data_IF_891024770953
#
_entry.id   IF_891024770953
#
_cell.length_a   1.000
_cell.length_b   1.000
_cell.length_c   1.000
_cell.angle_alpha   90.00
_cell.angle_beta   90.00
_cell.angle_gamma   90.00
#
_symmetry.space_group_name_H-M   'P 1'
#
loop_
_entity.id
_entity.type
_entity.pdbx_description
1 polymer ?
#
# COMPACT_ATOMS: atom_id res chain seq x y z
N UNK A 1 -6.41 6.87 17.83
CA UNK A 1 -6.21 7.77 17.19
C UNK A 1 -6.58 8.34 15.50
N UNK A 2 -7.17 9.60 15.38
CA UNK A 2 -7.11 9.79 13.83
C UNK A 2 -6.02 10.89 13.49
N UNK A 3 -5.37 10.71 12.34
CA UNK A 3 -4.51 11.56 11.80
C UNK A 3 -5.66 12.95 11.06
N UNK A 4 -4.93 13.92 10.67
CA UNK A 4 -5.51 15.21 10.13
C UNK A 4 -5.83 14.73 8.38
N UNK A 5 -5.23 13.71 7.91
CA UNK A 5 -6.19 12.93 7.20
C UNK A 5 -7.44 11.81 6.83
N UNK A 6 -7.43 11.39 8.56
CA UNK A 6 -8.42 10.46 8.51
C UNK A 6 -7.73 9.20 8.76
N UNK A 7 -6.94 9.01 8.46
CA UNK A 7 -6.09 7.63 8.78
C UNK A 7 -6.10 7.72 10.44
N UNK A 8 -6.62 6.13 10.33
CA UNK A 8 -6.57 5.79 11.85
C UNK A 8 -5.49 4.77 12.35
N UNK A 9 -4.88 4.82 13.51
CA UNK A 9 -4.13 4.67 14.29
C UNK A 9 -4.43 4.00 15.75
N UNK A 10 -3.73 3.07 16.30
CA UNK A 10 -4.22 2.31 17.47
C UNK A 10 -3.01 3.29 18.22
N UNK A 11 -3.75 3.32 19.28
CA UNK A 11 -2.85 4.38 20.67
C UNK A 11 -1.72 3.56 21.42
N UNK A 12 -2.17 2.31 21.55
CA UNK A 12 -0.60 1.17 21.74
C UNK A 12 0.25 1.56 20.74
N UNK A 13 1.72 1.44 21.90
CA UNK A 13 2.96 1.42 20.74
C UNK A 13 3.39 -0.10 20.40
N UNK A 14 3.65 -0.78 21.64
CA UNK A 14 4.18 -1.98 21.65
C UNK A 14 3.27 -3.51 20.59
N UNK A 15 2.18 -3.70 21.31
CA UNK A 15 1.44 -4.88 20.62
C UNK A 15 0.26 -3.81 19.77
N UNK A 16 0.98 -4.01 19.02
CA UNK A 16 -0.35 -3.08 17.47
C UNK A 16 -0.16 -4.29 16.52
N UNK A 17 -1.94 -3.93 15.27
CA UNK A 17 -1.91 -4.60 14.31
C UNK A 17 -1.14 -3.97 13.22
N UNK A 18 -0.07 -3.00 14.00
CA UNK A 18 0.38 -1.70 12.68
C UNK A 18 1.95 -1.89 12.79
N UNK A 19 2.45 -2.94 13.62
CA UNK A 19 3.68 -2.96 13.52
C UNK A 19 4.53 -4.13 13.13
N UNK A 20 5.90 -4.93 13.64
CA UNK A 20 5.98 -5.82 13.05
C UNK A 20 5.41 -6.97 12.80
N UNK A 21 5.88 -7.71 11.95
CA UNK A 21 5.28 -9.18 11.81
C UNK A 21 5.02 -10.09 13.15
N UNK A 22 5.84 -10.17 13.99
CA UNK A 22 5.09 -10.91 15.29
C UNK A 22 4.12 -10.54 16.70
N UNK A 23 4.14 -9.15 16.11
CA UNK A 23 3.37 -8.10 17.02
C UNK A 23 1.59 -8.77 15.96
N UNK A 24 1.43 -8.92 14.63
CA UNK A 24 0.21 -9.09 13.99
C UNK A 24 -0.23 -10.50 14.30
N UNK A 25 0.83 -11.16 14.42
CA UNK A 25 1.03 -12.71 14.99
C UNK A 25 0.10 -13.01 16.16
N UNK A 26 0.68 -11.94 17.25
CA UNK A 26 -0.30 -12.47 19.07
C UNK A 26 -1.39 -11.64 18.47
N UNK A 27 -1.89 -10.98 17.84
CA UNK A 27 -3.33 -10.49 17.87
C UNK A 27 -4.22 -11.26 17.48
N UNK A 28 -5.53 -11.90 18.04
CA UNK A 28 -6.47 -12.47 17.75
C UNK A 28 -7.99 -11.82 18.03
N UNK A 29 -9.06 -11.97 17.44
CA UNK A 29 -10.40 -11.49 17.77
C UNK A 29 -10.73 -11.88 19.03
N UNK A 30 -11.31 -11.85 19.77
CA UNK A 30 -12.05 -11.99 21.16
C UNK A 30 -12.85 -13.15 20.91
N UNK A 31 -14.00 -12.50 20.08
CA UNK A 31 -14.72 -13.65 19.48
C UNK A 31 -14.73 -14.87 18.51
N UNK A 32 -14.38 -16.26 18.84
CA UNK A 32 -14.56 -16.84 17.66
C UNK A 32 -15.47 -16.92 16.44
N UNK A 33 -15.27 -17.02 15.68
CA UNK A 33 -16.45 -17.32 14.48
C UNK A 33 -16.40 -19.00 13.88
N UNK A 34 -17.43 -19.47 13.55
CA UNK A 34 -17.69 -20.94 13.24
C UNK A 34 -17.37 -20.92 12.01
N UNK A 35 -16.03 -22.00 11.64
CA UNK A 35 -16.09 -22.08 9.93
C UNK A 35 -16.77 -23.92 10.40
N UNK A 36 -18.00 -23.72 9.67
CA UNK A 36 -19.19 -24.84 9.40
C UNK A 36 -18.48 -25.57 8.38
N UNK A 37 -18.14 -25.08 6.89
CA UNK A 37 -17.86 -25.97 5.95
C UNK A 37 -16.42 -25.35 4.86
N UNK A 38 -16.34 -26.02 4.11
CA UNK A 38 -14.71 -25.49 3.19
C UNK A 38 -15.09 -24.23 2.61
N UNK A 39 -15.97 -23.33 2.14
CA UNK A 39 -16.19 -22.17 2.06
C UNK A 39 -16.12 -21.33 2.75
N UNK A 40 -16.51 -21.54 4.14
CA UNK A 40 -15.88 -20.37 5.01
C UNK A 40 -14.70 -20.96 5.60
N UNK A 41 -13.83 -21.76 4.70
CA UNK A 41 -12.81 -22.31 5.71
C UNK A 41 -11.52 -21.48 4.46
N UNK A 42 -12.49 -20.97 3.38
CA UNK A 42 -11.44 -20.53 1.97
C UNK A 42 -10.71 -19.39 2.16
N UNK A 43 -11.15 -18.71 3.12
CA UNK A 43 -10.05 -17.48 3.37
C UNK A 43 -8.92 -17.58 4.15
N UNK A 44 -8.99 -18.54 5.45
CA UNK A 44 -8.28 -18.97 5.75
C UNK A 44 -7.16 -19.75 5.17
N UNK A 45 -7.42 -20.24 4.05
CA UNK A 45 -6.55 -21.11 3.07
C UNK A 45 -5.91 -20.43 2.43
N UNK A 46 -6.56 -19.07 1.89
CA UNK A 46 -5.75 -17.90 0.76
C UNK A 46 -4.81 -17.40 1.91
N UNK A 47 -5.53 -16.50 3.33
CA UNK A 47 -4.24 -16.26 3.96
C UNK A 47 -3.30 -16.79 4.38
N UNK A 48 -3.32 -18.13 4.56
CA UNK A 48 -2.19 -19.06 4.78
C UNK A 48 -1.33 -18.72 3.26
N UNK A 49 -1.67 -19.33 2.64
CA UNK A 49 -0.52 -18.84 0.77
C UNK A 49 -0.32 -17.47 1.40
N UNK A 50 -1.19 -15.89 1.28
CA UNK A 50 -0.78 -14.60 1.61
C UNK A 50 0.28 -14.27 2.52
N UNK A 51 0.53 -15.19 3.79
CA UNK A 51 1.76 -15.05 4.46
C UNK A 51 2.86 -15.68 4.21
N UNK A 52 2.59 -16.84 3.04
CA UNK A 52 3.81 -17.86 2.80
C UNK A 52 4.39 -17.01 1.66
N UNK A 53 3.74 -16.05 1.09
CA UNK A 53 4.17 -15.26 0.13
C UNK A 53 3.22 -16.07 -1.44
N UNK A 54 2.74 -16.95 -1.47
CA UNK A 54 2.27 -17.30 -2.47
C UNK A 54 1.05 -16.31 -3.24
N UNK A 55 0.80 -15.41 -3.08
CA UNK A 55 0.33 -14.07 -3.74
C UNK A 55 0.30 -13.70 -5.04
N UNK A 56 0.96 -14.41 -5.64
CA UNK A 56 0.52 -13.82 -7.63
C UNK A 56 0.14 -15.23 -8.61
N UNK A 57 -0.53 -15.44 -7.81
CA UNK A 57 -1.19 -16.79 -8.21
C UNK A 57 -2.93 -16.66 -8.29
N UNK A 58 -3.59 -17.36 -8.56
CA UNK A 58 -4.96 -17.41 -8.37
C UNK A 58 -5.47 -17.41 -7.28
N UNK A 59 -6.73 -17.05 -6.59
CA UNK A 59 -7.43 -17.46 -5.26
C UNK A 59 -7.65 -18.81 -5.08
N UNK A 60 -8.02 -19.76 -6.48
CA UNK A 60 -7.94 -20.98 -6.43
C UNK A 60 -6.72 -22.23 -6.12
N UNK A 61 -5.57 -21.54 -6.91
CA UNK A 61 -4.14 -21.57 -6.79
C UNK A 61 -3.43 -21.59 -5.69
N UNK A 62 -3.91 -20.49 -4.61
CA UNK A 62 -3.72 -20.05 -3.07
C UNK A 62 -4.36 -21.37 -2.23
N UNK A 63 -5.75 -21.48 -2.18
CA UNK A 63 -6.51 -22.39 -1.81
C UNK A 63 -5.80 -24.11 -1.73
N UNK A 64 -5.72 -24.31 -3.46
CA UNK A 64 -4.95 -25.70 -3.64
C UNK A 64 -3.36 -25.81 -2.37
N UNK A 65 -2.90 -24.74 -2.80
CA UNK A 65 -1.62 -24.53 -2.16
C UNK A 65 -1.71 -24.61 -0.57
N UNK A 66 -2.49 -24.40 0.21
CA UNK A 66 -2.62 -24.44 1.62
C UNK A 66 -3.38 -26.08 1.65
N UNK A 67 -4.10 -26.83 0.97
CA UNK A 67 -4.59 -28.09 1.37
C UNK A 67 -3.39 -29.17 1.12
N UNK A 68 -2.69 -28.60 0.01
CA UNK A 68 -1.80 -29.26 -0.28
C UNK A 68 -0.41 -29.51 1.21
N UNK A 69 -0.10 -28.11 1.49
CA UNK A 69 0.63 -28.44 2.49
C UNK A 69 -0.18 -28.84 4.46
N UNK A 70 -1.05 -29.17 4.18
CA UNK A 70 -1.57 -29.62 5.86
C UNK A 70 -0.76 -29.86 6.69
N UNK A 71 -0.26 -31.38 6.13
CA UNK A 71 0.76 -32.37 6.77
C UNK A 71 2.15 -31.51 7.57
N UNK A 72 2.50 -30.23 6.71
CA UNK A 72 3.17 -29.22 7.00
C UNK A 72 2.93 -28.34 7.99
N UNK A 73 1.37 -27.92 7.96
CA UNK A 73 0.81 -26.86 9.05
C UNK A 73 0.86 -27.97 10.24
N UNK A 74 0.70 -29.37 10.82
CA UNK A 74 0.05 -30.36 11.46
C UNK A 74 1.54 -30.70 11.91
N UNK A 75 2.92 -30.60 11.47
CA UNK A 75 3.88 -30.59 11.87
C UNK A 75 4.39 -29.62 12.24
N UNK A 76 4.10 -28.42 12.04
CA UNK A 76 4.59 -27.08 12.87
C UNK A 76 3.69 -27.11 13.99
N UNK A 77 2.34 -27.39 14.02
CA UNK A 77 1.45 -27.16 15.47
C UNK A 77 2.35 -28.25 16.15
N UNK A 78 2.13 -29.67 16.37
CA UNK A 78 2.85 -30.72 16.69
C UNK A 78 4.63 -30.26 17.89
N UNK A 79 5.27 -29.63 17.04
CA UNK A 79 6.94 -29.40 17.17
C UNK A 79 6.93 -27.97 16.09
N UNK A 80 6.53 -27.01 16.49
CA UNK A 80 7.66 -25.58 15.86
C UNK A 80 8.68 -25.39 15.77
N UNK A 81 9.48 -26.15 17.29
CA UNK A 81 11.18 -25.54 17.49
C UNK A 81 11.88 -26.60 16.56
N UNK A 82 11.10 -27.63 15.98
CA UNK A 82 11.86 -29.18 15.59
C UNK A 82 11.41 -28.34 14.17
N UNK A 83 10.45 -28.55 13.62
CA UNK A 83 9.70 -27.97 12.22
C UNK A 83 9.76 -26.40 12.12
N UNK A 84 10.95 -26.21 11.85
CA UNK A 84 10.99 -24.51 11.17
C UNK A 84 10.46 -24.05 9.44
N UNK A 85 9.34 -24.82 8.98
CA UNK A 85 9.05 -24.62 7.98
C UNK A 85 8.22 -23.17 7.61
N UNK A 86 7.69 -22.90 9.03
CA UNK A 86 7.27 -21.34 9.34
C UNK A 86 8.08 -20.32 9.03
N UNK A 87 9.32 -20.75 8.83
CA UNK A 87 10.08 -19.80 8.74
C UNK A 87 10.50 -19.33 7.36
N UNK A 88 10.25 -20.22 6.52
CA UNK A 88 10.45 -20.07 5.38
C UNK A 88 9.75 -19.11 4.74
N UNK A 89 8.36 -18.93 5.10
CA UNK A 89 7.48 -18.07 5.03
C UNK A 89 8.10 -16.57 4.77
N UNK A 90 7.58 -15.89 3.92
CA UNK A 90 7.65 -13.84 3.91
C UNK A 90 7.10 -13.21 5.21
N UNK A 91 5.93 -14.14 5.90
CA UNK A 91 5.69 -13.35 7.14
C UNK A 91 5.57 -14.41 8.30
N UNK A 92 6.81 -14.97 8.73
CA UNK A 92 6.61 -16.20 9.59
C UNK A 92 5.95 -16.48 11.09
N UNK A 93 5.88 -15.17 11.15
CA UNK A 93 5.22 -15.00 12.51
C UNK A 93 3.95 -15.18 12.47
N UNK A 94 3.12 -14.78 11.31
CA UNK A 94 2.11 -15.17 10.97
C UNK A 94 1.06 -16.53 10.10
N UNK A 95 2.59 -16.93 9.72
CA UNK A 95 2.88 -18.20 9.13
C UNK A 95 2.80 -19.27 10.41
N UNK A 96 3.58 -19.15 11.63
CA UNK A 96 3.01 -19.80 12.47
C UNK A 96 1.49 -20.11 13.11
N UNK A 97 1.39 -18.35 13.23
CA UNK A 97 -0.29 -18.32 13.79
C UNK A 97 -1.44 -19.25 13.04
N UNK A 98 -0.77 -19.33 11.88
CA UNK A 98 -1.92 -19.57 10.66
C UNK A 98 -1.83 -20.98 10.48
N UNK A 99 -0.63 -21.61 10.78
CA UNK A 99 -0.12 -23.29 11.08
C UNK A 99 -0.98 -23.92 11.78
N UNK A 100 -1.27 -22.95 13.23
CA UNK A 100 -1.88 -23.54 14.59
C UNK A 100 -2.88 -24.09 14.25
N UNK A 101 -4.00 -22.66 13.60
CA UNK A 101 -5.61 -22.97 13.01
C UNK A 101 -5.78 -23.65 11.94
N UNK A 102 -4.85 -23.72 10.75
CA UNK A 102 -4.67 -24.67 10.05
C UNK A 102 -4.82 -26.17 10.53
N UNK A 103 -3.77 -26.26 11.50
CA UNK A 103 -3.92 -27.75 12.20
C UNK A 103 -4.92 -28.16 12.85
N UNK A 104 -5.82 -27.32 13.42
CA UNK A 104 -6.67 -27.34 13.87
C UNK A 104 -7.85 -27.60 13.17
N UNK A 105 -8.13 -26.95 12.46
CA UNK A 105 -9.31 -27.40 11.56
C UNK A 105 -9.13 -28.21 10.84
N UNK A 106 -8.45 -28.66 9.95
CA UNK A 106 -8.05 -30.15 9.15
C UNK A 106 -8.31 -31.37 10.02
N UNK A 107 -7.83 -30.98 11.20
CA UNK A 107 -7.93 -32.37 12.29
C UNK A 107 -9.54 -32.75 12.56
N UNK A 108 -10.18 -31.22 13.29
CA UNK A 108 -11.34 -31.70 13.61
C UNK A 108 -11.97 -31.79 12.48
N UNK A 109 -12.01 -31.44 11.46
CA UNK A 109 -12.73 -31.75 10.00
C UNK A 109 -13.45 -33.16 10.10
N UNK A 110 -12.18 -33.36 10.07
CA UNK A 110 -11.86 -35.27 9.84
C UNK A 110 -12.81 -36.24 10.85
N UNK A 111 -13.15 -35.53 12.65
CA UNK A 111 -13.89 -36.10 13.41
C UNK A 111 -15.53 -35.55 13.44
N UNK A 112 -15.42 -34.41 12.55
CA UNK A 112 -17.03 -33.52 12.53
C UNK A 112 -17.08 -32.75 13.45
N UNK A 113 -15.90 -32.02 14.37
CA UNK A 113 -16.16 -31.36 15.50
C UNK A 113 -15.89 -29.94 14.82
N UNK A 114 -16.75 -29.61 15.54
CA UNK A 114 -16.83 -28.00 15.37
C UNK A 114 -15.73 -27.18 15.57
N UNK A 115 -14.94 -26.26 14.66
CA UNK A 115 -13.94 -25.14 14.83
C UNK A 115 -14.25 -24.20 14.35
N UNK A 116 -13.50 -23.07 15.62
CA UNK A 116 -13.83 -21.78 15.89
C UNK A 116 -12.65 -21.37 15.44
N UNK A 117 -12.64 -19.96 14.38
CA UNK A 117 -11.45 -19.61 14.10
C UNK A 117 -11.43 -17.68 14.81
N UNK A 118 -10.07 -17.68 15.69
CA UNK A 118 -10.10 -16.40 15.91
C UNK A 118 -8.90 -15.36 15.32
N UNK A 119 -8.58 -16.50 13.85
CA UNK A 119 -7.15 -15.95 13.14
C UNK A 119 -8.20 -14.93 12.33
N UNK A 120 -7.25 -13.11 12.07
CA UNK A 120 -8.10 -12.24 11.47
C UNK A 120 -6.95 -12.81 9.73
N UNK A 121 -7.97 -12.97 8.70
CA UNK A 121 -7.89 -13.06 7.75
C UNK A 121 -8.27 -11.56 7.21
N UNK A 122 -7.06 -11.44 6.21
CA UNK A 122 -6.41 -10.37 5.51
C UNK A 122 -6.45 -10.18 4.08
N UNK A 123 -6.78 -9.32 3.18
CA UNK A 123 -6.47 -8.89 2.06
C UNK A 123 -5.87 -7.44 2.13
N UNK A 124 -5.11 -7.32 1.24
CA UNK A 124 -4.39 -6.10 1.07
C UNK A 124 -4.52 -5.61 -0.53
N UNK A 125 -4.41 -4.40 -0.92
CA UNK A 125 -4.52 -3.90 -2.30
C UNK A 125 -3.60 -3.55 -2.77
N UNK A 126 -3.66 -3.99 -4.44
CA UNK A 126 -2.50 -3.98 -5.30
C UNK A 126 -1.83 -2.25 -5.60
N UNK A 127 -0.84 -2.30 -4.88
CA UNK A 127 -0.95 -0.68 -4.84
C UNK A 127 -1.97 0.37 -4.56
N UNK A 128 -1.96 0.28 -3.34
CA UNK A 128 -3.39 0.81 -3.39
C UNK A 128 -3.54 3.08 -3.46
N UNK A 129 -2.45 3.28 -3.83
CA UNK A 129 -1.96 5.09 -4.21
C UNK A 129 -2.21 4.66 -5.45
N UNK A 130 -2.02 4.12 -6.34
CA UNK A 130 -2.63 4.09 -7.95
C UNK A 130 -3.86 3.81 -8.09
N UNK A 131 -3.92 2.63 -7.70
CA UNK A 131 -5.82 2.22 -7.57
C UNK A 131 -6.69 3.69 -7.10
N UNK A 132 -6.61 4.37 -6.01
CA UNK A 132 -7.02 5.43 -6.57
C UNK A 132 -6.78 6.66 -7.56
N UNK A 133 -5.89 6.79 -7.74
CA UNK A 133 -5.11 7.71 -8.71
C UNK A 133 -5.84 7.52 -10.31
N UNK A 134 -5.84 6.23 -10.54
CA UNK A 134 -6.34 5.41 -11.74
C UNK A 134 -7.98 5.62 -11.62
N UNK A 135 -8.78 5.55 -10.27
CA UNK A 135 -9.98 5.92 -10.53
C UNK A 135 -10.34 7.47 -10.32
N UNK A 136 -9.96 8.33 -9.59
CA UNK A 136 -9.77 9.46 -9.80
C UNK A 136 -9.99 10.20 -11.20
N UNK A 137 -8.86 9.76 -12.07
CA UNK A 137 -9.10 10.01 -13.10
C UNK A 137 -9.64 9.20 -14.50
N UNK A 138 -10.29 8.21 -14.43
CA UNK A 138 -10.77 7.13 -14.67
C UNK A 138 -9.68 6.11 -16.10
N UNK A 139 -8.82 6.40 -15.43
CA UNK A 139 -7.71 5.66 -16.35
C UNK A 139 -7.23 4.05 -16.40
N UNK A 140 -8.34 3.66 -17.61
CA UNK A 140 -8.29 2.03 -18.01
C UNK A 140 -6.91 1.89 -17.79
N UNK A 141 -5.84 2.20 -18.20
CA UNK A 141 -4.50 1.09 -18.29
C UNK A 141 -4.07 0.83 -17.10
N UNK A 142 -4.25 2.20 -16.92
CA UNK A 142 -3.19 2.18 -15.16
C UNK A 142 -3.99 1.46 -14.07
N UNK A 143 -5.71 1.43 -14.04
CA UNK A 143 -6.49 1.15 -13.26
C UNK A 143 -6.74 -1.36 -13.65
N UNK A 144 -6.22 -1.22 -14.64
CA UNK A 144 -5.94 -2.92 -15.26
C UNK A 144 -4.74 -3.06 -14.63
N UNK A 145 -3.63 -2.70 -14.56
CA UNK A 145 -2.39 -2.69 -14.06
C UNK A 145 -2.48 -3.17 -12.16
N UNK A 146 -3.47 -2.42 -11.42
CA UNK A 146 -3.52 -2.47 -10.26
C UNK A 146 -4.69 -3.02 -9.82
N UNK A 147 -5.29 -3.83 -10.76
CA UNK A 147 -6.41 -4.80 -10.56
C UNK A 147 -8.10 -4.32 -10.14
N UNK A 148 -8.33 -2.88 -11.03
CA UNK A 148 -9.40 -2.20 -10.85
C UNK A 148 -10.38 -2.98 -11.68
N UNK A 149 -9.66 -4.01 -12.86
CA UNK A 149 -10.48 -4.37 -13.83
C UNK A 149 -10.42 -6.13 -13.58
N UNK A 150 -11.80 -7.07 -14.56
CA UNK A 150 -11.56 -8.20 -13.81
C UNK A 150 -10.51 -9.08 -14.44
N UNK A 151 -9.88 -9.64 -14.23
CA UNK A 151 -8.61 -10.22 -14.88
C UNK A 151 -8.75 -11.99 -14.34
N UNK A 152 -8.05 -12.92 -14.96
CA UNK A 152 -8.06 -14.38 -14.79
C UNK A 152 -7.04 -14.83 -13.50
N UNK A 153 -6.00 -13.66 -13.65
CA UNK A 153 -4.88 -14.10 -13.01
C UNK A 153 -4.55 -12.30 -12.23
N UNK A 154 -4.35 -12.62 -11.21
CA UNK A 154 -3.71 -11.06 -10.29
C UNK A 154 -2.67 -10.39 -11.46
N UNK A 155 -2.80 -9.02 -11.54
CA UNK A 155 -1.69 -8.05 -12.34
C UNK A 155 -0.62 -7.37 -11.75
N UNK A 156 0.40 -7.44 -11.58
CA UNK A 156 1.43 -6.69 -10.82
C UNK A 156 2.32 -5.48 -11.94
N UNK A 157 1.68 -4.58 -11.73
CA UNK A 157 2.68 -3.22 -11.82
C UNK A 157 3.78 -3.44 -11.81
N UNK A 158 4.76 -4.05 -10.59
CA UNK A 158 5.63 -3.88 -10.37
C UNK A 158 6.45 -5.31 -11.48
N UNK A 159 6.09 -5.88 -12.01
CA UNK A 159 6.52 -6.86 -12.87
C UNK A 159 6.39 -6.17 -14.36
N UNK A 160 5.02 -5.23 -15.11
CA UNK A 160 5.25 -4.91 -15.37
C UNK A 160 6.28 -3.48 -16.26
N UNK A 161 6.33 -2.88 -14.73
CA UNK A 161 7.54 -2.19 -14.93
C UNK A 161 9.20 -2.72 -14.59
N UNK A 162 9.20 -4.03 -14.15
CA UNK A 162 10.92 -4.63 -14.90
C UNK A 162 11.04 -5.30 -15.71
N UNK A 163 9.70 -5.48 -16.85
CA UNK A 163 9.74 -5.94 -18.30
C UNK A 163 10.00 -4.91 -18.79
N UNK A 164 9.61 -3.34 -19.03
CA UNK A 164 9.62 -2.58 -19.77
C UNK A 164 11.30 -1.95 -19.25
N UNK A 165 11.91 -1.81 -17.88
CA UNK A 165 13.37 -1.63 -17.73
C UNK A 165 13.94 -2.96 -18.39
N UNK A 166 13.74 -4.06 -18.36
CA UNK A 166 14.69 -5.01 -19.02
C UNK A 166 14.76 -4.40 -21.06
N UNK A 167 13.63 -4.23 -21.19
CA UNK A 167 13.42 -3.99 -22.72
C UNK A 167 14.40 -2.55 -22.46
N UNK A 168 14.53 -2.15 -22.23
CA UNK A 168 14.92 -0.13 -22.26
C UNK A 168 16.30 -0.55 -22.15
N UNK A 169 17.03 -1.24 -20.73
CA UNK A 169 18.05 -2.05 -21.27
C UNK A 169 19.10 -2.58 -22.19
N UNK A 170 18.00 -3.64 -23.09
CA UNK A 170 18.31 -3.90 -24.03
C UNK A 170 18.88 -3.45 -25.21
N UNK A 171 18.62 -2.18 -25.46
CA UNK A 171 18.41 -1.14 -26.42
C UNK A 171 20.28 -0.45 -25.99
N UNK A 172 20.54 -1.20 -25.09
CA UNK A 172 22.00 0.05 -24.19
C UNK A 172 23.25 -0.83 -25.14
N UNK A 173 23.98 -0.42 -25.57
CA UNK A 173 25.57 -1.08 -25.91
C UNK A 173 26.32 -0.70 -24.73
N UNK A 174 25.84 -1.00 -23.33
CA UNK A 174 27.15 -0.81 -22.68
C UNK A 174 27.09 -1.64 -21.85
N UNK A 175 28.52 -2.08 -20.63
CA UNK A 175 28.55 -2.98 -20.11
C UNK A 175 27.96 -3.24 -18.81
N UNK A 176 27.79 -1.94 -18.27
CA UNK A 176 26.74 -1.88 -17.33
C UNK A 176 25.24 -2.31 -17.59
N UNK A 177 24.99 -1.89 -18.55
CA UNK A 177 23.34 -2.89 -18.60
C UNK A 177 23.43 -4.34 -19.14
N UNK A 178 24.71 -4.86 -19.68
CA UNK A 178 25.02 -6.02 -19.65
C UNK A 178 25.08 -6.96 -18.09
N UNK A 179 26.30 -6.13 -17.32
CA UNK A 179 25.93 -6.63 -15.95
C UNK A 179 24.68 -6.58 -15.40
N UNK A 180 23.72 -5.75 -15.48
CA UNK A 180 22.30 -5.07 -14.81
C UNK A 180 21.27 -6.47 -15.21
N UNK A 181 21.60 -6.81 -16.82
CA UNK A 181 20.61 -8.00 -17.61
C UNK A 181 21.04 -9.19 -16.80
N UNK A 182 22.63 -9.59 -16.88
CA UNK A 182 23.05 -10.50 -16.07
C UNK A 182 22.73 -10.69 -15.27
N UNK A 183 22.43 -9.76 -13.79
CA UNK A 183 22.00 -10.05 -12.68
C UNK A 183 20.69 -10.57 -12.33
N UNK A 184 20.14 -9.65 -13.36
CA UNK A 184 18.19 -9.81 -13.95
C UNK A 184 17.81 -8.84 -12.90
N UNK A 185 17.03 -8.15 -13.57
CA UNK A 185 16.04 -7.55 -13.20
C UNK A 185 14.76 -7.62 -12.97
N UNK A 186 14.40 -7.49 -11.75
CA UNK A 186 13.33 -8.12 -10.95
C UNK A 186 11.85 -7.74 -10.89
N UNK A 187 10.83 -7.96 -10.03
CA UNK A 187 9.88 -7.74 -9.23
C UNK A 187 10.12 -6.48 -7.85
N UNK A 188 11.58 -7.34 -7.25
CA UNK A 188 12.08 -6.94 -6.48
C UNK A 188 13.06 -5.43 -6.12
N UNK A 189 13.30 -5.46 -7.53
CA UNK A 189 14.36 -4.14 -7.65
C UNK A 189 13.07 -3.04 -7.78
N UNK A 190 12.05 -3.53 -8.76
CA UNK A 190 10.90 -2.15 -9.40
C UNK A 190 9.49 -2.11 -8.01
N UNK A 191 9.55 -3.06 -7.00
CA UNK A 191 8.49 -2.84 -6.09
C UNK A 191 8.56 -1.87 -5.19
N UNK A 192 9.65 -1.42 -4.79
CA UNK A 192 9.73 -0.49 -3.80
C UNK A 192 9.69 1.03 -4.40
N UNK A 193 10.34 1.27 -5.71
CA UNK A 193 10.75 2.57 -6.35
C UNK A 193 9.10 2.56 -6.92
N UNK A 194 8.68 2.04 -7.44
CA UNK A 194 6.94 2.55 -7.98
C UNK A 194 6.19 2.67 -6.91
N UNK A 195 6.17 1.71 -5.61
CA UNK A 195 5.19 2.65 -4.27
C UNK A 195 5.91 3.68 -3.77
N UNK A 196 6.40 4.01 -4.16
CA UNK A 196 6.60 5.37 -3.69
C UNK A 196 6.13 6.76 -4.95
N UNK A 197 5.99 6.32 -5.69
CA UNK A 197 5.51 7.66 -6.78
C UNK A 197 4.06 8.36 -6.62
N UNK A 198 3.26 7.54 -6.16
CA UNK A 198 1.93 8.51 -5.40
C UNK A 198 1.87 9.01 -4.34
N UNK A 199 3.71 9.01 -3.79
CA UNK A 199 3.87 9.56 -2.31
C UNK A 199 4.74 10.96 -2.48
N UNK A 200 4.73 11.19 -3.81
CA UNK A 200 5.32 11.89 -4.25
C UNK A 200 7.50 11.46 -4.34
N UNK A 201 7.38 10.42 -4.11
CA UNK A 201 8.59 9.90 -4.71
C UNK A 201 9.71 10.18 -5.17
N UNK A 202 11.12 10.37 -4.85
CA UNK A 202 12.13 11.11 -5.59
C UNK A 202 13.39 10.05 -6.11
N UNK A 203 13.24 10.47 -7.88
CA UNK A 203 14.38 9.55 -8.40
C UNK A 203 15.53 8.96 -7.63
N UNK A 204 15.96 10.03 -6.32
CA UNK A 204 17.04 9.79 -5.33
C UNK A 204 16.59 8.53 -4.45
N UNK A 205 15.69 8.90 -3.44
CA UNK A 205 15.24 7.36 -2.84
C UNK A 205 14.98 6.57 -4.16
N UNK A 206 14.50 6.22 -4.96
CA UNK A 206 14.67 5.51 -6.46
C UNK A 206 15.55 4.71 -5.90
N UNK A 207 16.87 5.62 -5.95
CA UNK A 207 18.38 4.87 -6.60
C UNK A 207 18.74 4.54 -5.32
N UNK A 208 18.30 4.73 -4.07
CA UNK A 208 19.00 4.20 -2.86
C UNK A 208 17.80 2.54 -2.27
N UNK A 209 16.48 2.57 -2.62
CA UNK A 209 15.64 1.66 -2.85
C UNK A 209 16.12 0.33 -3.34
N UNK A 210 16.59 0.84 -4.50
CA UNK A 210 17.18 -0.53 -6.00
C UNK A 210 19.15 -0.56 -5.31
N UNK A 211 19.65 0.68 -4.53
CA UNK A 211 20.79 -0.16 -4.22
C UNK A 211 20.60 -1.77 -2.99
N UNK A 212 20.06 -1.57 -1.82
CA UNK A 212 19.27 -2.16 -1.11
C UNK A 212 18.97 -3.44 -1.80
N UNK A 213 18.26 -3.60 -2.67
CA UNK A 213 17.47 -4.95 -3.35
C UNK A 213 18.81 -5.53 -4.23
N UNK A 214 19.66 -4.72 -4.73
CA UNK A 214 20.71 -5.09 -5.61
C UNK A 214 22.03 -5.82 -4.19
N UNK A 215 22.16 -4.75 -3.40
CA UNK A 215 23.06 -5.42 -2.29
C UNK A 215 22.40 -6.90 -1.95
N UNK A 216 21.42 -6.67 -1.56
CA UNK A 216 20.53 -8.09 -1.00
C UNK A 216 20.55 -8.99 -2.33
N UNK A 217 20.16 -9.25 -3.56
CA UNK A 217 20.47 -10.21 -4.52
C UNK A 217 21.40 -10.70 -4.69
N UNK A 218 22.80 -10.00 -4.82
CA UNK A 218 23.66 -9.49 -5.10
C UNK A 218 24.89 -10.66 -4.24
N UNK A 219 23.87 -11.03 -3.06
CA UNK A 219 25.28 -11.72 -1.59
C UNK A 219 25.85 -12.76 -2.32
N UNK A 220 27.24 -12.37 -2.41
CA UNK A 220 28.63 -13.69 -2.51
C UNK A 220 28.54 -13.35 -3.64
N UNK A 221 28.14 -12.35 -4.86
CA UNK A 221 28.38 -12.32 -6.15
C UNK A 221 28.10 -10.94 -6.50
N UNK A 222 29.09 -10.15 -6.96
CA UNK A 222 28.54 -9.43 -7.69
C UNK A 222 29.73 -8.63 -9.00
N UNK A 223 29.05 -8.32 -9.70
CA UNK A 223 30.55 -7.60 -11.15
C UNK A 223 30.78 -6.54 -10.76
N UNK A 224 30.33 -5.64 -9.73
CA UNK A 224 31.28 -4.48 -9.81
C UNK A 224 32.17 -4.05 -8.08
N UNK A 225 32.26 -4.91 -7.98
CA UNK A 225 33.60 -4.80 -6.67
C UNK A 225 32.75 -4.15 -5.53
N UNK A 226 31.42 -4.73 -5.02
CA UNK A 226 30.98 -3.95 -3.79
C UNK A 226 30.88 -2.70 -4.23
N UNK A 227 30.76 -2.11 -5.20
CA UNK A 227 29.99 -0.88 -5.17
C UNK A 227 28.52 -0.86 -6.28
N UNK A 228 27.76 -0.76 -5.49
CA UNK A 228 26.27 -1.33 -5.56
C UNK A 228 25.94 0.45 -6.23
N UNK A 229 26.89 1.66 -5.00
CA UNK A 229 25.96 2.53 -5.82
C UNK A 229 25.76 3.24 -7.76
N UNK A 230 26.92 3.00 -8.33
CA UNK A 230 27.03 3.45 -9.66
C UNK A 230 26.12 2.52 -10.44
N UNK A 231 25.84 1.17 -10.35
CA UNK A 231 24.61 0.50 -11.21
C UNK A 231 23.10 1.12 -10.44
N UNK A 232 23.13 0.93 -9.16
CA UNK A 232 21.94 1.99 -8.58
C UNK A 232 21.10 2.54 -9.40
N UNK A 233 22.33 3.80 -9.31
CA UNK A 233 22.12 5.20 -10.43
C UNK A 233 21.88 5.07 -11.27
N UNK A 234 22.83 3.87 -12.40
CA UNK A 234 22.51 3.95 -13.50
C UNK A 234 20.90 3.29 -14.03
N UNK A 235 20.19 2.39 -12.74
CA UNK A 235 19.34 1.50 -13.45
C UNK A 235 17.86 2.19 -13.09
N UNK A 236 17.95 3.40 -12.06
CA UNK A 236 17.07 4.25 -11.42
C UNK A 236 16.83 5.08 -12.80
N UNK A 237 17.86 5.24 -13.42
CA UNK A 237 17.38 6.37 -14.95
C UNK A 237 16.05 5.66 -15.48
N UNK A 238 16.41 3.98 -15.76
CA UNK A 238 15.36 3.43 -16.63
C UNK A 238 14.13 3.27 -15.58
N UNK A 239 14.22 2.46 -14.54
CA UNK A 239 13.19 2.44 -13.63
C UNK A 239 12.50 3.86 -13.53
N UNK A 240 13.09 4.80 -13.70
CA UNK A 240 12.40 6.09 -13.75
C UNK A 240 11.59 6.81 -15.10
N UNK A 241 12.12 6.11 -16.11
CA UNK A 241 11.66 5.95 -16.92
C UNK A 241 10.53 5.30 -17.55
N UNK A 242 11.02 3.76 -17.17
CA UNK A 242 9.64 2.54 -17.32
C UNK A 242 8.53 3.34 -16.49
N UNK A 243 8.38 3.81 -15.57
CA UNK A 243 7.55 4.23 -14.63
C UNK A 243 6.69 5.50 -15.30
N UNK A 244 7.49 6.60 -15.36
CA UNK A 244 6.68 7.46 -16.22
C UNK A 244 5.55 6.96 -17.34
N UNK A 245 6.79 6.03 -18.06
CA UNK A 245 5.71 5.33 -19.43
C UNK A 245 4.66 4.22 -19.05
N UNK A 246 4.31 3.85 -17.91
CA UNK A 246 3.18 3.09 -17.29
C UNK A 246 2.15 3.40 -16.23
N UNK A 247 2.82 4.71 -16.10
CA UNK A 247 1.68 5.32 -15.02
C UNK A 247 2.08 6.69 -15.20
N UNK A 248 1.21 7.31 -16.55
CA UNK A 248 1.20 8.56 -17.16
C UNK A 248 0.03 8.72 -16.42
N UNK A 249 -0.99 8.46 -16.21
CA UNK A 249 -2.43 9.40 -15.57
C UNK A 249 -2.11 9.63 -14.13
N UNK A 250 -1.44 8.77 -13.15
CA UNK A 250 -0.89 9.23 -11.98
C UNK A 250 -0.49 10.29 -11.97
N UNK A 251 0.70 10.79 -12.61
CA UNK A 251 1.54 12.11 -12.83
C UNK A 251 0.70 13.27 -13.22
N UNK A 252 -0.65 12.81 -13.91
CA UNK A 252 -1.87 14.15 -14.17
C UNK A 252 -2.20 14.19 -12.69
N UNK A 253 -2.22 13.82 -12.08
CA UNK A 253 -3.46 14.00 -10.86
C UNK A 253 -2.09 14.87 -9.68
N UNK A 254 -1.02 13.80 -9.87
CA UNK A 254 -0.60 14.54 -8.85
C UNK A 254 0.17 15.73 -9.10
N UNK A 255 0.63 16.35 -10.85
CA UNK A 255 1.31 17.46 -10.73
C UNK A 255 -0.32 18.53 -10.74
N UNK A 256 -1.05 18.51 -10.92
CA UNK A 256 -2.07 18.97 -10.23
C UNK A 256 -2.15 19.64 -9.08
N UNK A 257 -2.56 18.20 -8.37
CA UNK A 257 -2.76 18.68 -7.12
C UNK A 257 -1.50 19.23 -6.24
N UNK A 258 0.24 19.20 -6.64
CA UNK A 258 1.15 19.97 -6.49
C UNK A 258 0.64 21.44 -7.22
N UNK A 259 0.06 21.57 -8.08
CA UNK A 259 0.39 23.43 -8.80
C UNK A 259 -0.76 23.84 -7.92
N UNK A 260 -1.99 23.29 -7.17
CA UNK A 260 -3.05 23.83 -6.56
C UNK A 260 -2.69 24.21 -5.00
N UNK A 261 -1.70 23.52 -4.51
CA UNK A 261 -1.06 23.48 -3.22
C UNK A 261 -0.06 24.75 -2.97
N UNK A 262 0.61 25.17 -4.38
CA UNK A 262 1.65 25.79 -4.82
C UNK A 262 0.74 27.34 -4.74
N UNK A 263 -0.44 26.97 -5.24
CA UNK A 263 -1.36 28.87 -5.46
C UNK A 263 -1.54 29.18 -4.18
N UNK A 264 -2.14 28.17 -3.51
CA UNK A 264 -2.42 28.05 -1.92
C UNK A 264 -1.33 28.80 -0.94
N UNK A 265 0.18 27.93 -1.23
CA UNK A 265 0.91 28.52 -1.05
C UNK A 265 1.80 30.29 -0.76
N UNK A 266 1.58 30.65 -2.03
CA UNK A 266 1.76 32.12 -2.69
C UNK A 266 0.92 33.27 -1.97
N UNK A 267 -0.01 32.64 -1.84
CA UNK A 267 -1.34 33.40 -0.80
C UNK A 267 -0.68 33.51 0.35
N UNK A 268 -0.20 32.52 1.33
CA UNK A 268 0.16 32.73 2.69
C UNK A 268 -1.08 31.86 3.39
N UNK A 269 -1.66 30.74 2.07
CA UNK A 269 -2.96 29.94 2.23
C UNK A 269 -2.37 28.42 2.58
N UNK A 270 -2.76 28.04 3.78
CA UNK A 270 -3.22 26.22 3.82
C UNK A 270 -3.97 25.71 2.74
N UNK A 271 -3.06 24.90 2.17
CA UNK A 271 -4.06 23.67 1.47
C UNK A 271 -4.77 23.07 1.74
N UNK A 272 -6.30 23.02 1.48
CA UNK A 272 -7.04 22.05 2.28
C UNK A 272 -8.32 21.79 1.35
N UNK A 273 -9.13 20.49 1.59
CA UNK A 273 -10.19 19.68 0.61
C UNK A 273 -10.47 19.20 1.50
N UNK A 274 -12.16 18.92 1.52
CA UNK A 274 -13.00 18.03 1.64
C UNK A 274 -13.46 16.33 1.34
N UNK A 275 -12.69 15.33 2.36
CA UNK A 275 -12.81 13.28 1.61
C UNK A 275 -14.24 13.89 1.31
N UNK A 276 -14.51 12.58 0.71
CA UNK A 276 -15.80 11.76 0.38
C UNK A 276 -16.25 11.48 1.51
N UNK A 277 -16.04 11.47 3.13
CA UNK A 277 -16.67 11.56 4.41
C UNK A 277 -17.17 12.78 4.76
N UNK A 278 -16.75 13.93 4.17
CA UNK A 278 -17.20 15.21 4.71
C UNK A 278 -16.15 15.47 5.39
N UNK A 279 -14.50 14.86 5.66
CA UNK A 279 -13.81 15.40 6.81
C UNK A 279 -13.00 16.94 5.98
N UNK A 280 -12.81 17.44 6.49
CA UNK A 280 -11.70 18.67 6.47
C UNK A 280 -10.71 18.22 6.23
N UNK A 281 -9.50 18.03 5.29
CA UNK A 281 -8.17 17.81 5.33
C UNK A 281 -7.54 19.14 5.57
N UNK A 282 -6.59 19.76 6.52
CA UNK A 282 -6.01 20.64 6.10
C UNK A 282 -4.30 20.69 6.61
N UNK A 283 -3.81 21.41 5.58
CA UNK A 283 -2.02 21.15 5.35
C UNK A 283 -1.62 22.06 6.09
N UNK A 284 -1.54 21.98 7.37
CA UNK A 284 -0.69 22.54 8.10
C UNK A 284 0.91 22.88 8.61
N UNK A 285 1.27 23.17 7.50
CA UNK A 285 3.13 23.08 6.88
C UNK A 285 3.40 24.33 7.11
N UNK A 286 4.16 24.67 8.73
CA UNK A 286 4.25 26.49 8.43
C UNK A 286 5.90 26.19 8.11
N UNK A 287 6.73 27.37 7.87
CA UNK A 287 7.85 27.39 7.75
C UNK A 287 8.27 27.41 8.73
N UNK A 288 10.02 26.56 8.93
CA UNK A 288 10.73 26.59 10.34
C UNK A 288 11.71 27.33 10.51
N UNK A 289 11.82 27.97 11.83
CA UNK A 289 13.01 29.14 12.27
C UNK A 289 13.71 28.24 12.90
N UNK A 290 15.11 27.55 12.10
CA UNK A 290 15.83 26.42 12.79
C UNK A 290 16.57 27.54 13.96
N UNK A 291 17.09 26.82 15.06
CA UNK A 291 18.07 27.64 16.20
C UNK A 291 18.61 26.57 16.15
N UNK A 292 19.67 27.15 16.60
CA UNK A 292 21.05 26.21 16.97
C UNK A 292 21.80 26.83 18.51
N UNK A 293 21.10 26.15 19.59
CA UNK A 293 21.47 25.95 20.95
C UNK A 293 22.60 25.12 21.56
N UNK A 294 23.68 26.24 21.56
CA UNK A 294 24.96 25.24 22.18
C UNK A 294 24.51 25.12 23.59
N UNK A 295 24.84 23.84 24.02
CA UNK A 295 24.74 23.70 25.53
C UNK A 295 26.17 22.56 25.79
N UNK A 296 26.48 22.71 27.11
CA UNK A 296 27.57 21.46 27.97
C UNK A 296 26.70 20.27 28.44
N UNK A 297 27.26 19.18 27.89
CA UNK A 297 26.82 17.61 28.34
C UNK A 297 27.92 17.55 28.74
N UNK A 298 28.54 16.76 30.00
CA UNK A 298 29.36 16.40 30.64
C UNK A 298 30.51 16.14 30.20
N UNK A 299 31.12 17.97 30.43
CA UNK A 299 31.97 18.52 29.84
C UNK A 299 32.60 18.97 28.32
N UNK A 300 31.79 18.05 27.14
CA UNK A 300 31.45 18.75 25.94
C UNK A 300 30.72 19.76 25.67
N UNK A 301 30.85 20.51 24.38
CA UNK A 301 29.78 20.76 23.82
C UNK A 301 28.87 20.37 22.89
N UNK A 302 27.66 20.29 23.21
CA UNK A 302 26.42 19.69 22.28
C UNK A 302 25.99 20.80 21.71
N UNK A 303 25.78 21.07 20.32
CA UNK A 303 24.71 21.30 19.83
C UNK A 303 23.57 20.94 19.05
N UNK A 304 22.31 21.36 19.67
CA UNK A 304 21.30 21.31 19.48
C UNK A 304 20.48 21.51 18.52
N UNK A 305 19.94 20.66 17.09
CA UNK A 305 19.17 21.65 16.52
C UNK A 305 17.84 21.97 16.74
N UNK A 306 17.13 22.81 17.08
CA UNK A 306 15.84 23.01 17.82
C UNK A 306 14.84 24.00 16.24
N UNK A 307 13.69 23.14 15.99
CA UNK A 307 13.08 23.77 14.63
C UNK A 307 11.81 24.58 15.40
N UNK A 308 11.70 25.62 15.37
CA UNK A 308 9.93 26.35 15.95
C UNK A 308 9.32 26.63 14.61
N UNK A 309 8.24 26.52 14.61
CA UNK A 309 7.42 26.60 13.37
C UNK A 309 7.24 28.35 13.46
N UNK A 310 7.25 29.01 12.03
CA UNK A 310 6.70 30.09 12.06
C UNK A 310 5.11 30.60 12.21
N UNK A 311 4.07 31.33 12.91
CA UNK A 311 2.78 31.62 12.88
C UNK A 311 2.97 32.53 11.47
N UNK A 312 1.86 31.87 11.11
CA UNK A 312 0.80 32.30 9.74
C UNK A 312 1.67 32.43 8.56
N UNK A 313 2.63 31.24 8.33
CA UNK A 313 3.45 31.33 7.19
C UNK A 313 3.04 30.02 6.63
N UNK A 314 3.62 29.42 5.36
CA UNK A 314 3.31 28.70 5.08
C UNK A 314 4.51 27.98 3.79
N UNK A 315 5.45 26.80 4.73
CA UNK A 315 6.59 26.34 3.81
C UNK A 315 5.61 25.46 2.25
N UNK A 316 5.98 26.18 1.10
CA UNK A 316 5.35 26.28 -0.26
C UNK A 316 6.15 24.83 -0.78
N UNK A 317 7.56 24.35 -0.04
CA UNK A 317 7.54 23.13 -0.38
C UNK A 317 7.16 22.02 -0.11
N UNK A 318 6.66 22.22 1.54
CA UNK A 318 6.38 21.09 2.25
C UNK A 318 4.63 20.85 1.28
N UNK A 319 4.55 21.90 1.64
CA UNK A 319 3.04 22.14 0.99
C UNK A 319 2.60 21.67 -0.76
N UNK A 320 3.67 21.33 -1.51
CA UNK A 320 3.45 20.97 -2.84
C UNK A 320 4.11 19.49 -2.69
N UNK A 321 5.17 19.35 -2.03
CA UNK A 321 5.55 17.67 -1.69
C UNK A 321 4.65 16.97 -1.05
N UNK A 322 3.98 17.32 -0.43
CA UNK A 322 2.84 16.44 0.87
C UNK A 322 1.59 16.75 0.04
N UNK A 323 1.33 17.79 -0.77
CA UNK A 323 -0.25 17.54 -1.52
C UNK A 323 -0.88 16.17 -2.19
N UNK A 324 -0.10 15.50 -3.39
CA UNK A 324 -0.30 14.37 -3.08
C UNK A 324 -0.67 13.12 -2.23
N UNK A 325 1.01 12.67 -1.56
CA UNK A 325 0.23 12.05 -0.55
C UNK A 325 -0.22 11.72 0.60
N UNK A 326 -0.67 13.06 1.07
CA UNK A 326 -1.81 13.70 1.82
C UNK A 326 -3.51 13.50 0.91
N UNK A 327 -3.26 13.71 -0.06
CA UNK A 327 -4.91 13.11 -0.75
C UNK A 327 -5.02 11.96 -0.99
N UNK A 328 -4.08 10.86 -1.50
CA UNK A 328 -4.08 9.37 -1.25
C UNK A 328 -4.38 8.66 0.03
N UNK A 329 -3.46 9.69 1.03
CA UNK A 329 -3.87 8.91 2.10
C UNK A 329 -5.86 9.11 2.90
N UNK A 330 -5.98 10.28 2.52
CA UNK A 330 -7.39 10.77 2.51
C UNK A 330 -8.33 10.03 2.42
N UNK A 331 -8.37 9.71 0.75
CA UNK A 331 -8.76 9.06 0.34
C UNK A 331 -8.99 7.18 0.54
N UNK A 332 -7.64 6.71 0.85
CA UNK A 332 -8.07 5.19 1.76
C UNK A 332 -8.21 5.60 2.87
N UNK A 333 -8.35 6.43 3.77
CA UNK A 333 -9.34 6.13 5.13
C UNK A 333 -10.03 6.90 5.18
N UNK A 334 -11.10 7.08 3.76
CA UNK A 334 -12.44 7.35 3.17
C UNK A 334 -12.99 5.80 2.85
N UNK A 335 -12.22 5.74 2.16
CA UNK A 335 -12.48 4.15 1.46
C UNK A 335 -12.53 2.77 2.59
N UNK A 336 -11.72 2.98 3.34
CA UNK A 336 -11.50 2.32 4.86
C UNK A 336 -13.51 2.09 5.71
N UNK A 337 -13.30 4.04 5.78
CA UNK A 337 -14.54 4.52 6.66
C UNK A 337 -15.72 3.83 5.89
N UNK A 338 -16.11 4.17 4.53
CA UNK A 338 -17.11 3.41 3.82
C UNK A 338 -17.83 1.70 3.66
N UNK A 339 -16.41 1.75 4.15
CA UNK A 339 -16.38 -0.42 3.90
C UNK A 339 -17.01 -0.90 5.16
N UNK A 340 -16.16 -0.20 6.07
CA UNK A 340 -16.29 -0.55 7.79
C UNK A 340 -18.32 -0.43 7.73
N UNK A 341 -18.94 0.96 7.25
CA UNK A 341 -20.04 1.28 7.30
C UNK A 341 -20.92 0.12 6.86
N UNK A 342 -20.29 -0.14 5.37
CA UNK A 342 -21.15 -1.03 4.69
C UNK A 342 -21.43 -1.99 5.50
N UNK A 343 -19.84 -3.00 6.31
CA UNK A 343 -20.06 -4.38 6.75
C UNK A 343 -20.98 -4.57 8.10
N UNK A 344 -20.52 -2.86 8.76
CA UNK A 344 -21.52 -3.14 9.82
C UNK A 344 -22.90 -3.44 9.66
N UNK A 345 -23.66 -2.70 8.49
CA UNK A 345 -24.86 -3.00 8.13
C UNK A 345 -25.25 -4.34 7.58
N UNK A 346 -23.99 -5.00 7.25
CA UNK A 346 -24.03 -6.37 7.49
C UNK A 346 -23.81 -7.44 8.33
N UNK A 347 -23.93 -7.01 9.65
CA UNK A 347 -23.76 -7.60 11.04
C UNK A 347 -22.22 -8.04 10.93
N UNK A 348 -21.46 -7.58 10.37
CA UNK A 348 -19.74 -7.86 10.67
C UNK A 348 -19.35 -6.44 11.65
N UNK A 349 -19.12 -7.26 12.82
CA UNK A 349 -18.62 -5.98 14.05
C UNK A 349 -16.85 -6.47 14.47
N UNK A 350 -16.33 -7.51 13.88
CA UNK A 350 -14.58 -7.59 14.22
C UNK A 350 -13.88 -7.56 13.14
N UNK A 351 -13.25 -6.76 13.30
CA UNK A 351 -12.43 -5.96 12.19
C UNK A 351 -11.01 -6.16 12.59
N UNK A 352 -10.16 -6.26 11.23
CA UNK A 352 -8.46 -6.12 11.74
C UNK A 352 -7.98 -5.15 10.18
N UNK A 353 -8.14 -3.78 10.45
CA UNK A 353 -8.15 -2.96 9.37
C UNK A 353 -6.67 -2.10 9.82
N UNK A 354 -6.41 -1.91 9.03
CA UNK A 354 -4.86 -1.44 8.71
C UNK A 354 -4.62 -0.40 7.47
N UNK A 355 -4.93 0.82 7.30
CA UNK A 355 -5.03 1.84 6.12
C UNK A 355 -5.84 0.85 5.12
N UNK A 356 -4.48 0.33 4.25
CA UNK A 356 -5.02 -0.45 3.13
C UNK A 356 -4.95 -1.88 2.92
N UNK A 357 -5.05 -2.28 4.16
CA UNK A 357 -5.26 -3.54 4.66
C UNK A 357 -6.34 -4.00 5.18
N UNK A 358 -7.37 -4.69 5.01
CA UNK A 358 -8.45 -5.33 5.26
C UNK A 358 -8.83 -6.86 5.72
N UNK A 359 -9.17 -6.73 6.97
CA UNK A 359 -9.65 -8.23 7.59
C UNK A 359 -10.74 -7.94 8.43
N UNK A 360 -11.38 -9.84 8.28
CA UNK A 360 -12.26 -10.04 9.68
C UNK A 360 -12.01 -11.47 9.86
N UNK A 361 -12.85 -11.87 10.10
CA UNK A 361 -12.80 -13.63 10.25
C UNK A 361 -13.24 -14.05 8.69
N UNK A 362 -12.55 -15.45 8.43
CA UNK A 362 -12.60 -16.35 7.16
C UNK A 362 -13.95 -16.50 6.49
N UNK A 363 -14.78 -16.68 7.26
CA UNK A 363 -16.21 -16.94 6.77
C UNK A 363 -16.76 -15.38 6.25
N UNK A 364 -16.49 -14.13 7.25
CA UNK A 364 -17.01 -12.88 6.80
C UNK A 364 -16.26 -11.97 5.85
N UNK A 365 -15.06 -12.69 5.09
CA UNK A 365 -14.07 -12.36 4.18
C UNK A 365 -15.01 -12.11 2.71
N UNK A 366 -15.92 -13.16 2.49
CA UNK A 366 -16.59 -12.97 1.06
C UNK A 366 -17.40 -11.42 1.26
N UNK A 367 -18.36 -11.39 2.12
CA UNK A 367 -18.87 -9.93 2.84
C UNK A 367 -17.78 -8.85 2.67
N UNK A 368 -17.64 -8.64 3.19
CA UNK A 368 -15.76 -7.89 3.40
C UNK A 368 -15.64 -7.53 1.83
N UNK A 369 -15.25 -8.35 1.34
CA UNK A 369 -14.63 -7.88 -0.10
C UNK A 369 -15.40 -7.54 -1.34
N UNK A 370 -17.19 -8.28 -1.02
CA UNK A 370 -17.72 -7.65 -1.51
C UNK A 370 -18.07 -5.88 -1.26
N UNK A 371 -18.62 -5.25 -0.19
CA UNK A 371 -18.77 -4.21 0.53
C UNK A 371 -17.30 -3.29 0.27
N UNK A 372 -16.40 -4.14 0.49
CA UNK A 372 -15.36 -3.23 0.03
C UNK A 372 -15.57 -2.38 -1.45
N UNK A 373 -15.26 -3.38 -2.29
CA UNK A 373 -15.94 -3.25 -4.16
C UNK A 373 -17.08 -2.23 -4.00
N UNK A 374 -18.22 -2.38 -3.64
CA UNK A 374 -19.04 -1.33 -3.13
C UNK A 374 -18.77 -0.06 -3.22
N UNK A 375 -17.77 0.29 -1.30
CA UNK A 375 -17.65 1.01 -1.25
C UNK A 375 -16.67 1.89 -1.53
N UNK A 376 -16.02 1.47 -2.20
CA UNK A 376 -14.90 2.06 -3.78
C UNK A 376 -15.74 2.43 -5.01
N UNK A 377 -16.52 2.05 -5.09
CA UNK A 377 -17.09 2.51 -6.65
C UNK A 377 -18.16 3.82 -6.62
N UNK A 378 -18.88 3.44 -5.01
CA UNK A 378 -19.51 4.67 -4.16
C UNK A 378 -19.17 5.62 -4.72
N UNK A 379 -17.90 5.92 -3.37
CA UNK A 379 -17.02 6.73 -3.47
C UNK A 379 -16.53 7.39 -4.40
N UNK A 380 -16.01 6.87 -5.75
CA UNK A 380 -15.81 7.21 -6.81
C UNK A 380 -16.72 7.69 -7.92
N UNK A 381 -17.63 7.06 -7.87
CA UNK A 381 -19.62 7.59 -8.50
C UNK A 381 -19.68 8.58 -8.07
N UNK A 382 -20.12 8.85 -6.97
CA UNK A 382 -20.84 9.99 -6.14
C UNK A 382 -19.93 11.11 -5.73
N UNK A 383 -18.23 11.19 -6.11
CA UNK A 383 -17.58 12.39 -5.48
C UNK A 383 -16.59 12.42 -6.57
N UNK A 384 -16.85 13.63 -7.27
CA UNK A 384 -15.48 14.26 -7.49
C UNK A 384 -14.34 14.84 -7.15
N UNK A 385 -13.67 14.41 -6.78
CA UNK A 385 -12.57 15.02 -6.11
C UNK A 385 -11.96 15.92 -6.62
N UNK A 386 -11.55 15.48 -7.45
CA UNK A 386 -10.79 17.00 -8.24
C UNK A 386 -11.15 18.13 -8.68
N UNK A 387 -12.98 17.69 -9.20
CA UNK A 387 -13.84 18.87 -9.00
C UNK A 387 -13.86 20.15 -7.78
N UNK A 388 -14.13 18.89 -6.90
CA UNK A 388 -14.33 19.69 -5.63
C UNK A 388 -12.92 20.49 -5.01
N UNK A 389 -12.00 19.93 -5.61
CA UNK A 389 -10.65 20.50 -5.19
C UNK A 389 -10.33 22.34 -5.81
N UNK A 390 -10.74 21.73 -7.22
CA UNK A 390 -11.00 22.95 -7.66
C UNK A 390 -12.06 24.09 -7.83
N UNK A 391 -13.25 23.61 -7.33
CA UNK A 391 -14.02 24.43 -6.95
C UNK A 391 -14.00 25.35 -5.44
N UNK A 392 -13.51 24.14 -4.26
CA UNK A 392 -12.63 24.95 -3.41
C UNK A 392 -11.54 26.09 -3.60
N UNK A 393 -10.58 25.84 -4.50
CA UNK A 393 -9.57 26.66 -4.50
C UNK A 393 -10.15 28.10 -5.32
N UNK A 394 -11.13 28.07 -6.22
CA UNK A 394 -11.80 28.94 -7.36
C UNK A 394 -12.51 29.87 -5.92
N UNK A 395 -13.25 29.14 -4.90
CA UNK A 395 -13.71 30.16 -3.78
C UNK A 395 -13.14 30.70 -2.49
N UNK A 396 -11.66 30.05 -2.20
CA UNK A 396 -10.64 30.34 -1.50
C UNK A 396 -9.85 31.27 -1.70
N UNK A 397 -9.23 31.19 -3.36
CA UNK A 397 -8.44 31.91 -3.72
C UNK A 397 -8.70 33.29 -3.84
N UNK A 398 -7.49 34.88 -4.06
CA UNK A 398 -8.19 35.52 -4.24
C UNK A 398 -8.37 35.38 -6.26
N UNK A 399 -9.98 36.67 -6.06
CA UNK A 399 -10.13 36.57 -7.03
C UNK A 399 -9.49 37.38 -8.38
N UNK A 400 -9.54 36.26 -9.43
CA UNK A 400 -8.66 36.94 -10.89
C UNK A 400 -7.30 35.71 -10.67
N UNK A 401 -7.24 35.22 -9.48
CA UNK A 401 -6.37 34.10 -9.74
C UNK A 401 -6.31 32.96 -10.83
N UNK A 402 -5.85 32.47 -11.44
CA UNK A 402 -5.88 31.46 -12.67
C UNK A 402 -5.37 29.93 -11.79
N UNK A 403 -6.63 29.24 -11.93
CA UNK A 403 -6.89 28.36 -10.94
C UNK A 403 -6.74 27.25 -12.61
N UNK A 404 -5.57 26.53 -12.36
CA UNK A 404 -5.39 25.06 -13.43
C UNK A 404 -6.96 24.30 -13.57
N UNK A 405 -7.60 23.58 -14.40
CA UNK A 405 -8.77 22.91 -14.56
C UNK A 405 -8.08 21.54 -14.10
N UNK A 406 -8.77 21.18 -13.49
CA UNK A 406 -8.71 19.27 -13.45
C UNK A 406 -8.03 18.72 -14.85
N UNK A 407 -7.56 17.54 -14.43
CA UNK A 407 -6.93 16.58 -16.00
C UNK A 407 -8.42 15.95 -16.83
N UNK A 408 -8.26 15.75 -17.71
CA UNK A 408 -9.51 15.53 -18.00
C UNK A 408 -9.52 13.97 -17.72
N UNK A 409 -11.07 13.33 -17.88
CA UNK A 409 -11.16 11.68 -16.97
C UNK A 409 -10.89 11.17 -18.69
N UNK A 410 -10.71 9.86 -18.09
CA UNK A 410 -10.69 8.73 -19.09
C UNK A 410 -11.78 8.25 -19.29
N UNK A 411 -11.67 6.65 -19.77
CA UNK A 411 -12.65 5.81 -19.70
C UNK A 411 -12.86 4.46 -19.58
N UNK A 412 -12.40 4.38 -18.28
CA UNK A 412 -12.93 3.60 -16.89
C UNK A 412 -13.73 3.33 -16.49
N UNK A 413 -14.50 2.33 -16.53
CA UNK A 413 -16.04 2.35 -16.01
C UNK A 413 -15.43 1.82 -14.88
N UNK A 414 -15.35 2.68 -13.46
CA UNK A 414 -15.79 1.89 -12.70
C UNK A 414 -16.21 1.28 -11.70
N UNK A 415 -18.14 0.58 -12.21
CA UNK A 415 -18.69 -0.44 -11.88
C UNK A 415 -17.95 -1.34 -12.55
N UNK A 416 -16.83 -1.82 -13.22
CA UNK A 416 -16.20 -2.57 -13.36
C UNK A 416 -14.96 -3.50 -12.37
N UNK A 417 -14.94 -2.41 -11.40
CA UNK A 417 -14.76 -2.95 -10.37
C UNK A 417 -15.36 -3.91 -8.94
N UNK A 418 -16.68 -3.49 -8.77
CA UNK A 418 -17.44 -5.04 -8.59
C UNK A 418 -17.20 -6.23 -8.83
N UNK A 419 -16.73 -6.61 -10.10
CA UNK A 419 -15.84 -8.29 -11.00
C UNK A 419 -14.66 -8.20 -10.30
N UNK A 420 -13.82 -7.39 -10.04
CA UNK A 420 -12.63 -7.63 -10.21
C UNK A 420 -12.30 -8.64 -8.61
N UNK A 421 -12.01 -9.44 -8.70
CA UNK A 421 -11.40 -10.62 -7.66
C UNK A 421 -10.41 -9.86 -6.94
N UNK A 422 -9.44 -9.47 -8.00
CA UNK A 422 -8.41 -9.06 -7.34
C UNK A 422 -7.81 -7.72 -6.87
N UNK A 423 -8.87 -6.75 -6.91
CA UNK A 423 -8.92 -5.51 -6.01
C UNK A 423 -7.96 -5.94 -5.24
N UNK A 424 -8.38 -6.31 -4.19
CA UNK A 424 -8.03 -6.89 -2.88
C UNK A 424 -7.78 -8.50 -2.99
N UNK A 425 -6.92 -8.86 -2.15
CA UNK A 425 -6.77 -10.16 -2.54
C UNK A 425 -4.95 -10.82 -2.05
#
# INVERSE_FOLDING_TARGET
>A
QLDFRGRKYPVESFLSPQNADYSKALLEFANGMIVANDDDARWLAIHGANVFGVDKVSLEEREIWAYMNVDNAVSVYNDPLTNKWWQEADKPWQALAWCYEWAVYNNGRQFGEPFYTHLPCASDGSCNGLQHLSAILRDKEGGRAVNLLPSEVPQDIYTDVAKRVVELLLQQDSQMARDLLSVGVCRKLTKRPVMIVPYSGTRHACTEYIKEALEEKCKGRNPWNDDFFRPSMYLSGFVWQAINEVIISAHSVMNYVKEIARLYARQGKMFEWYTPTGLLVRQTYNEQKKLRIATHLNGSVVRLNYSKPIDDSVDARKAASGASPNLVHSLDAAALTFTVNKCVAEGITDFAMVHDSYGTHSPNMPTLNEKLREAFVEMYKEHDVLQNIYDSAVTSLKEGTDVPKPPEKGQLNIEEVLNSDYFFA
#
